data_IF_589004269486
#
_entry.id   IF_589004269486
#
_cell.length_a   1.000
_cell.length_b   1.000
_cell.length_c   1.000
_cell.angle_alpha   90.00
_cell.angle_beta   90.00
_cell.angle_gamma   90.00
#
_symmetry.space_group_name_H-M   'P 1'
#
loop_
_entity.id
_entity.type
_entity.pdbx_description
1 polymer ?
#
# COMPACT_ATOMS: atom_id res chain seq x y z
N UNK A 1 -11.25 -32.38 94.97
CA UNK A 1 -10.74 -31.95 95.78
C UNK A 1 -9.37 -32.44 96.46
N UNK A 2 -8.23 -31.54 96.40
CA UNK A 2 -8.28 -30.02 96.53
C UNK A 2 -7.28 -29.50 95.62
N UNK A 3 -6.41 -28.42 95.21
CA UNK A 3 -6.45 -26.96 95.80
C UNK A 3 -6.39 -26.04 94.62
N UNK A 4 -7.03 -25.21 94.79
CA UNK A 4 -7.06 -23.59 94.44
C UNK A 4 -5.84 -22.90 94.79
N UNK A 5 -5.06 -22.09 94.11
CA UNK A 5 -5.15 -20.33 94.43
C UNK A 5 -4.69 -19.31 93.16
N UNK A 6 -5.42 -18.66 93.66
CA UNK A 6 -5.30 -17.01 92.16
C UNK A 6 -4.18 -16.51 93.00
N UNK A 7 -3.06 -15.79 91.86
CA UNK A 7 -3.37 -13.76 92.27
C UNK A 7 -2.47 -13.73 90.63
N UNK A 8 -2.94 -12.61 90.11
CA UNK A 8 -2.83 -11.31 89.34
C UNK A 8 -1.24 -10.54 89.34
N UNK A 9 -1.07 -10.49 88.09
CA UNK A 9 -0.27 -9.51 87.61
C UNK A 9 -0.45 -9.25 86.00
N UNK A 10 -0.96 -7.96 85.95
CA UNK A 10 -0.61 -6.53 84.97
C UNK A 10 0.33 -6.91 83.98
N UNK A 11 -0.61 -6.70 82.62
CA UNK A 11 0.39 -5.87 81.28
C UNK A 11 -0.36 -5.06 80.79
N UNK A 12 0.34 -4.15 80.28
CA UNK A 12 -0.44 -2.32 79.95
C UNK A 12 -1.67 -2.77 79.07
N UNK A 13 -3.03 -1.73 78.90
CA UNK A 13 -2.76 -1.07 78.06
C UNK A 13 -2.00 -0.05 76.95
N UNK A 14 -2.40 -0.07 75.80
CA UNK A 14 -2.17 1.05 75.13
C UNK A 14 -1.60 0.54 73.80
N UNK A 15 -1.95 1.18 72.38
CA UNK A 15 -1.31 0.96 71.79
C UNK A 15 -1.92 1.22 70.11
N UNK A 16 -2.89 2.00 70.16
CA UNK A 16 -3.62 2.39 69.21
C UNK A 16 -2.78 3.38 67.77
N UNK A 17 -3.09 2.71 66.54
CA UNK A 17 -1.44 3.08 65.50
C UNK A 17 -1.76 2.26 64.61
N UNK A 18 -2.70 1.71 64.07
CA UNK A 18 -3.23 0.72 62.74
C UNK A 18 -4.21 1.28 61.75
N UNK A 19 -5.26 2.35 62.09
CA UNK A 19 -6.29 2.78 61.83
C UNK A 19 -6.33 3.65 60.92
N UNK A 20 -5.45 4.87 61.17
CA UNK A 20 -5.85 6.02 60.15
C UNK A 20 -5.91 5.94 58.56
N UNK A 21 -5.38 4.93 57.45
CA UNK A 21 -4.88 5.32 56.56
C UNK A 21 -5.87 4.29 55.91
N UNK A 22 -6.47 3.39 56.56
CA UNK A 22 -7.59 2.43 55.78
C UNK A 22 -9.20 3.28 55.86
N UNK A 23 -9.17 3.53 56.55
CA UNK A 23 -10.33 5.03 57.05
C UNK A 23 -10.15 6.43 55.56
N UNK A 24 -9.23 6.74 56.21
CA UNK A 24 -8.77 8.27 55.05
C UNK A 24 -9.34 7.65 53.63
N UNK A 25 -8.80 6.35 53.34
CA UNK A 25 -9.27 6.00 51.66
C UNK A 25 -10.35 5.91 51.74
N UNK A 26 -11.60 4.76 51.92
CA UNK A 26 -12.51 4.84 52.16
C UNK A 26 -13.62 6.16 51.79
N UNK A 27 -13.23 7.06 52.44
CA UNK A 27 -14.04 8.58 52.77
C UNK A 27 -13.50 9.41 51.79
N UNK A 28 -12.32 9.39 50.54
CA UNK A 28 -11.74 10.11 49.66
C UNK A 28 -12.89 9.10 48.35
N UNK A 29 -13.09 8.17 48.33
CA UNK A 29 -14.06 7.38 47.13
C UNK A 29 -15.15 7.64 47.82
N UNK A 30 -16.22 7.37 48.37
CA UNK A 30 -17.35 8.04 48.92
C UNK A 30 -17.81 9.05 48.54
N UNK A 31 -17.00 10.06 48.84
CA UNK A 31 -16.81 11.84 48.24
C UNK A 31 -16.90 11.89 46.59
N UNK A 32 -16.46 11.16 46.21
CA UNK A 32 -16.73 11.03 44.50
C UNK A 32 -17.93 9.51 44.08
N UNK A 33 -17.98 8.86 44.75
CA UNK A 33 -18.72 8.05 44.21
C UNK A 33 -19.93 7.55 45.00
N UNK A 34 -20.05 8.27 46.43
CA UNK A 34 -21.32 7.96 47.23
C UNK A 34 -22.82 8.12 46.34
N UNK A 35 -23.62 7.86 46.56
CA UNK A 35 -25.22 8.31 46.18
C UNK A 35 -25.46 9.21 46.09
N UNK A 36 -24.90 10.33 46.83
CA UNK A 36 -25.48 11.73 46.52
C UNK A 36 -25.00 12.15 45.42
N UNK A 37 -23.35 11.92 45.26
CA UNK A 37 -22.80 12.69 44.29
C UNK A 37 -23.49 11.86 42.79
N UNK A 38 -23.45 10.74 42.55
CA UNK A 38 -23.82 10.23 41.82
C UNK A 38 -25.47 10.76 41.07
N UNK A 39 -25.99 10.80 41.90
CA UNK A 39 -27.34 11.11 42.01
C UNK A 39 -27.14 12.86 41.10
N UNK A 40 -26.58 13.49 42.05
CA UNK A 40 -26.12 14.90 41.34
C UNK A 40 -25.97 15.32 40.44
N UNK A 41 -24.97 14.37 39.88
CA UNK A 41 -24.39 14.15 38.32
C UNK A 41 -25.19 13.74 37.45
N UNK A 42 -26.28 12.75 37.86
CA UNK A 42 -27.10 12.11 36.79
C UNK A 42 -28.31 13.20 36.56
N UNK A 43 -28.62 14.02 38.01
CA UNK A 43 -29.63 14.93 37.82
C UNK A 43 -29.18 16.21 36.81
N UNK A 44 -27.91 16.49 36.79
CA UNK A 44 -26.97 17.76 36.33
C UNK A 44 -27.03 17.46 34.32
N UNK A 45 -26.57 15.81 34.25
CA UNK A 45 -26.53 15.52 33.07
C UNK A 45 -28.04 15.56 32.54
N UNK A 46 -28.97 15.06 33.10
CA UNK A 46 -30.65 15.09 32.75
C UNK A 46 -31.09 16.47 32.22
N UNK A 47 -30.39 17.40 32.90
CA UNK A 47 -30.96 19.09 33.07
C UNK A 47 -30.64 19.54 31.97
N UNK A 48 -29.37 18.86 31.34
CA UNK A 48 -28.56 19.57 30.02
C UNK A 48 -28.38 18.43 28.93
N UNK A 49 -29.27 17.66 29.11
CA UNK A 49 -29.55 16.34 28.03
C UNK A 49 -29.37 16.49 26.43
N UNK A 50 -29.91 17.86 26.12
CA UNK A 50 -29.41 18.33 25.30
C UNK A 50 -28.17 19.02 24.50
N UNK A 51 -27.65 20.22 25.38
CA UNK A 51 -26.36 20.09 25.37
C UNK A 51 -25.62 19.30 25.30
N UNK A 52 -25.60 18.14 25.75
CA UNK A 52 -24.40 17.27 26.36
C UNK A 52 -24.86 16.55 25.19
N UNK A 53 -25.54 15.93 24.18
CA UNK A 53 -25.96 14.98 23.21
C UNK A 53 -25.39 16.42 22.14
N UNK A 54 -25.49 17.21 21.77
CA UNK A 54 -25.13 18.14 21.15
C UNK A 54 -23.45 18.36 21.01
N UNK A 55 -23.27 18.38 22.48
CA UNK A 55 -21.63 18.54 22.42
C UNK A 55 -21.05 17.39 21.82
N UNK A 56 -21.20 15.95 22.38
CA UNK A 56 -21.11 14.83 22.26
C UNK A 56 -20.98 14.27 21.06
N UNK A 57 -22.17 14.45 20.29
CA UNK A 57 -22.02 14.60 18.61
C UNK A 57 -21.27 15.43 17.74
N UNK A 58 -20.80 16.88 18.33
CA UNK A 58 -19.87 17.83 17.89
C UNK A 58 -18.43 17.28 18.17
N UNK A 59 -18.47 16.70 18.88
CA UNK A 59 -16.77 15.92 19.10
C UNK A 59 -16.65 15.22 18.80
N UNK A 60 -17.70 14.09 18.06
CA UNK A 60 -17.55 12.96 17.35
C UNK A 60 -17.57 12.88 15.60
N UNK A 61 -18.08 14.03 15.80
CA UNK A 61 -17.96 14.73 13.89
C UNK A 61 -16.72 15.35 13.98
N UNK A 62 -16.21 16.29 14.75
CA UNK A 62 -14.65 16.65 14.95
C UNK A 62 -14.30 15.54 14.84
N UNK A 63 -13.52 14.56 15.89
CA UNK A 63 -12.77 13.70 15.28
C UNK A 63 -13.16 12.83 14.25
N UNK A 64 -13.88 12.73 13.91
CA UNK A 64 -14.53 11.87 12.57
C UNK A 64 -14.01 12.59 11.29
N UNK A 65 -14.31 14.05 11.50
CA UNK A 65 -13.72 15.01 10.35
C UNK A 65 -11.67 14.83 10.13
N UNK A 66 -11.21 14.20 11.45
CA UNK A 66 -9.59 13.87 10.87
C UNK A 66 -9.61 12.42 10.15
N UNK A 67 -10.48 12.00 10.15
CA UNK A 67 -10.19 10.18 9.51
C UNK A 67 -10.37 10.42 7.93
N UNK A 68 -10.01 11.52 6.96
CA UNK A 68 -10.12 11.99 5.94
C UNK A 68 -8.56 12.07 5.98
N UNK A 69 -7.92 12.59 6.42
CA UNK A 69 -5.93 12.85 6.69
C UNK A 69 -5.42 11.42 6.74
N UNK A 70 -6.27 10.42 7.66
CA UNK A 70 -5.74 9.30 7.42
C UNK A 70 -5.25 8.22 5.94
N UNK A 71 -3.75 8.50 5.96
CA UNK A 71 -3.34 8.16 4.88
C UNK A 71 -2.80 6.49 4.82
N UNK A 72 -2.35 5.64 4.16
CA UNK A 72 -1.96 4.57 4.07
C UNK A 72 -0.33 4.83 3.94
N UNK A 73 0.37 4.37 4.82
CA UNK A 73 1.89 4.70 4.37
C UNK A 73 2.52 3.22 3.88
N UNK A 74 2.52 3.37 2.24
CA UNK A 74 2.45 2.51 1.47
C UNK A 74 4.37 1.52 1.55
N UNK A 75 5.04 2.64 2.08
CA UNK A 75 6.60 2.78 2.25
C UNK A 75 7.08 1.67 3.05
N UNK A 76 7.87 1.12 2.61
CA UNK A 76 8.19 -0.05 3.80
C UNK A 76 9.47 0.55 4.68
N UNK A 77 10.42 2.09 4.12
CA UNK A 77 10.94 2.64 4.99
C UNK A 77 9.99 2.87 6.49
N UNK A 78 8.94 2.82 6.53
CA UNK A 78 7.60 3.44 7.83
C UNK A 78 8.34 1.98 8.67
N UNK A 79 8.85 0.60 8.57
CA UNK A 79 9.23 -0.45 9.64
C UNK A 79 10.93 -0.10 9.90
N UNK A 80 11.53 1.01 9.45
CA UNK A 80 13.34 1.44 9.89
C UNK A 80 13.14 2.39 10.54
N UNK A 81 14.12 2.83 11.45
CA UNK A 81 14.61 4.01 12.40
C UNK A 81 15.02 4.59 11.64
N UNK A 82 14.90 5.77 11.50
CA UNK A 82 16.24 6.73 10.41
C UNK A 82 17.71 6.60 10.93
N UNK A 83 18.31 5.88 11.83
CA UNK A 83 19.63 6.05 11.95
C UNK A 83 20.18 4.29 11.58
N UNK A 84 18.82 3.53 10.53
CA UNK A 84 18.99 2.74 10.24
C UNK A 84 20.44 2.38 9.19
N UNK A 85 21.69 1.74 9.05
CA UNK A 85 22.90 2.25 8.16
C UNK A 85 22.35 1.54 6.84
N UNK A 86 21.94 0.21 6.97
CA UNK A 86 21.37 -0.26 5.58
C UNK A 86 20.44 0.45 4.88
N UNK A 87 19.69 1.27 5.32
CA UNK A 87 18.43 2.02 5.03
C UNK A 87 18.95 3.25 4.13
N UNK A 88 20.34 3.91 5.12
CA UNK A 88 21.11 5.03 4.06
C UNK A 88 22.02 4.97 3.39
N UNK A 89 22.49 3.73 2.99
CA UNK A 89 23.48 2.83 2.08
C UNK A 89 22.13 2.76 1.20
N UNK A 90 20.90 2.13 0.89
CA UNK A 90 20.20 2.02 0.17
C UNK A 90 19.73 3.25 -0.84
N UNK A 91 19.54 4.37 0.48
CA UNK A 91 19.14 5.60 0.02
C UNK A 91 20.28 6.40 -0.96
N UNK A 92 21.45 6.08 -0.66
CA UNK A 92 22.62 6.87 -1.41
C UNK A 92 22.88 6.45 -2.85
N UNK A 93 22.20 4.71 -2.66
CA UNK A 93 22.53 3.98 -4.25
C UNK A 93 21.06 4.46 -4.65
N UNK A 94 20.06 4.63 -4.61
CA UNK A 94 18.69 5.15 -4.80
C UNK A 94 18.70 6.74 -5.59
N UNK A 95 19.56 7.17 -4.81
CA UNK A 95 20.13 8.55 -5.53
C UNK A 95 20.98 8.72 -6.48
N UNK A 96 21.84 7.58 -6.69
CA UNK A 96 22.76 7.82 -7.66
C UNK A 96 22.18 7.21 -8.66
N UNK A 97 21.40 6.10 -8.90
CA UNK A 97 20.57 4.97 -9.52
C UNK A 97 19.22 4.89 -9.57
N UNK A 98 18.75 5.34 -10.68
CA UNK A 98 17.21 6.00 -10.76
C UNK A 98 16.03 5.04 -9.88
N UNK A 99 15.50 5.25 -9.03
CA UNK A 99 14.10 4.34 -8.52
C UNK A 99 13.28 3.96 -10.16
N UNK A 100 13.66 2.65 -10.53
CA UNK A 100 12.31 2.43 -10.97
C UNK A 100 11.48 1.16 -10.83
N UNK A 101 10.28 2.16 -10.74
CA UNK A 101 9.18 0.99 -9.98
C UNK A 101 8.68 0.63 -11.60
N UNK A 102 8.04 -0.21 -11.56
CA UNK A 102 7.59 -1.10 -13.03
C UNK A 102 5.74 -1.87 -12.46
N UNK A 103 5.02 -1.17 -14.04
CA UNK A 103 4.42 -1.78 -14.05
C UNK A 103 3.92 -2.89 -15.11
N UNK A 104 3.93 -4.46 -14.90
CA UNK A 104 3.63 -5.04 -15.64
C UNK A 104 2.44 -5.65 -16.63
N UNK A 105 1.81 -5.55 -17.55
CA UNK A 105 0.55 -6.06 -18.32
C UNK A 105 1.16 -6.88 -18.78
N UNK A 106 0.92 -8.48 -18.11
CA UNK A 106 1.05 -9.35 -18.79
C UNK A 106 -0.14 -9.98 -19.54
N UNK A 107 -0.18 -10.15 -21.15
CA UNK A 107 -1.08 -10.87 -21.86
C UNK A 107 -0.77 -12.06 -22.47
N UNK A 108 -1.79 -13.12 -22.25
CA UNK A 108 -2.24 -14.45 -22.84
C UNK A 108 -3.26 -14.14 -23.57
N UNK A 109 -3.36 -15.02 -24.98
CA UNK A 109 -4.81 -15.09 -25.44
C UNK A 109 -5.06 -16.32 -25.14
N UNK A 110 -6.62 -16.23 -25.46
CA UNK A 110 -7.52 -17.91 -24.61
C UNK A 110 -7.08 -18.86 -25.39
N UNK A 111 -6.83 -18.32 -26.53
CA UNK A 111 -5.90 -19.75 -27.60
C UNK A 111 -5.45 -19.25 -28.24
N UNK A 112 -4.21 -20.03 -28.73
CA UNK A 112 -2.70 -19.82 -30.30
C UNK A 112 -1.97 -18.94 -29.19
N UNK A 113 -1.13 -18.62 -30.61
CA UNK A 113 0.36 -17.63 -29.64
C UNK A 113 -0.10 -16.35 -29.61
N UNK A 114 0.97 -15.52 -29.30
CA UNK A 114 0.84 -13.79 -28.97
C UNK A 114 0.67 -13.57 -30.77
N UNK A 115 1.45 -14.45 -31.85
CA UNK A 115 1.60 -14.09 -32.76
C UNK A 115 0.18 -13.95 -34.22
N UNK A 116 -0.75 -13.18 -33.92
CA UNK A 116 -1.54 -12.74 -34.63
C UNK A 116 -1.71 -11.19 -35.07
N UNK A 117 -2.34 -10.84 -36.29
CA UNK A 117 -2.47 -9.82 -36.57
C UNK A 117 -3.57 -8.80 -35.30
N UNK A 118 -4.41 -9.68 -34.36
CA UNK A 118 -5.55 -8.96 -33.49
C UNK A 118 -4.53 -8.50 -32.72
N UNK A 119 -4.12 -9.90 -32.09
CA UNK A 119 -2.97 -9.78 -30.53
C UNK A 119 -1.77 -8.85 -30.52
N UNK A 120 -1.08 -8.72 -32.05
CA UNK A 120 -0.12 -7.47 -32.27
C UNK A 120 -0.72 -6.11 -32.34
N UNK A 121 -2.01 -6.01 -32.42
CA UNK A 121 -2.31 -4.72 -32.64
C UNK A 121 -3.03 -3.97 -31.54
N UNK A 122 -3.60 -5.45 -30.68
CA UNK A 122 -3.93 -5.56 -29.16
C UNK A 122 -2.55 -5.15 -28.33
N UNK A 123 -1.27 -5.44 -28.67
CA UNK A 123 -0.35 -4.85 -27.45
C UNK A 123 0.63 -3.23 -28.46
N UNK A 124 0.17 -3.54 -29.29
CA UNK A 124 0.55 -1.66 -29.99
C UNK A 124 -0.24 -1.20 -29.11
N UNK A 125 -1.98 -0.97 -29.59
CA UNK A 125 -2.65 -0.20 -28.58
C UNK A 125 -2.11 0.09 -27.15
N UNK A 126 -2.04 -1.50 -26.77
CA UNK A 126 -1.67 -0.68 -25.18
C UNK A 126 -0.49 -0.52 -24.43
N UNK A 127 0.47 -0.54 -25.55
CA UNK A 127 1.61 0.11 -25.25
C UNK A 127 1.53 1.63 -26.01
N UNK A 128 0.94 2.10 -26.46
CA UNK A 128 0.81 3.69 -26.65
C UNK A 128 0.00 4.25 -25.49
N UNK A 129 -0.89 3.90 -25.50
CA UNK A 129 -1.76 4.20 -23.83
C UNK A 129 -1.28 3.87 -22.85
N UNK A 130 -0.45 2.99 -22.58
CA UNK A 130 0.58 2.85 -21.46
C UNK A 130 1.32 4.22 -20.85
N UNK A 131 1.95 5.05 -22.25
CA UNK A 131 2.50 6.02 -22.14
C UNK A 131 2.37 7.09 -21.83
N UNK A 132 0.65 6.73 -21.77
CA UNK A 132 -0.35 7.96 -20.70
C UNK A 132 -0.47 7.71 -19.71
N UNK A 133 -0.49 6.35 -19.23
CA UNK A 133 -0.07 6.42 -17.64
C UNK A 133 0.79 7.63 -16.59
N UNK A 134 0.09 8.09 -15.55
CA UNK A 134 1.02 9.12 -14.63
C UNK A 134 2.30 8.32 -14.47
N UNK A 135 3.06 8.78 -13.91
CA UNK A 135 4.56 9.01 -13.85
C UNK A 135 5.47 7.82 -14.84
N UNK A 136 4.71 7.35 -15.89
CA UNK A 136 5.52 6.48 -16.92
C UNK A 136 6.59 7.27 -17.59
N UNK A 137 7.74 6.81 -17.66
CA UNK A 137 8.84 7.55 -18.04
C UNK A 137 9.44 6.62 -19.34
N UNK A 138 8.92 5.36 -19.09
CA UNK A 138 9.30 3.97 -20.55
C UNK A 138 8.24 3.68 -20.46
N UNK A 139 7.68 3.02 -21.82
CA UNK A 139 7.45 1.72 -21.73
C UNK A 139 8.19 0.43 -22.97
N UNK A 140 7.93 -0.51 -22.34
CA UNK A 140 8.37 -1.79 -23.08
C UNK A 140 7.72 -2.57 -23.83
N UNK A 141 7.57 -3.22 -25.12
CA UNK A 141 7.01 -4.46 -25.48
C UNK A 141 7.14 -4.99 -26.79
N UNK A 142 6.75 -6.25 -26.59
CA UNK A 142 7.54 -7.28 -28.22
C UNK A 142 7.66 -6.24 -29.21
N UNK A 143 6.39 -5.11 -29.21
CA UNK A 143 6.01 -4.26 -30.55
C UNK A 143 6.97 -3.19 -31.12
N UNK A 144 7.51 -2.83 -29.75
CA UNK A 144 8.24 -1.45 -29.78
C UNK A 144 10.01 -1.67 -29.37
N UNK A 145 10.23 -3.08 -29.70
CA UNK A 145 11.65 -3.73 -29.37
C UNK A 145 12.35 -3.03 -30.80
N UNK A 146 13.28 -2.53 -30.60
CA UNK A 146 14.09 -1.65 -31.60
C UNK A 146 14.83 -3.25 -32.56
N UNK A 147 14.32 -3.27 -33.69
CA UNK A 147 14.84 -3.95 -34.76
C UNK A 147 15.91 -3.25 -35.25
N UNK A 148 17.16 -4.07 -35.75
CA UNK A 148 17.70 -3.55 -36.68
C UNK A 148 18.65 -4.75 -37.72
N UNK A 149 18.24 -4.31 -38.71
CA UNK A 149 18.28 -4.84 -40.11
C UNK A 149 19.10 -4.68 -41.07
N UNK A 150 20.00 -5.02 -41.75
CA UNK A 150 20.28 -4.32 -43.23
C UNK A 150 19.96 -5.15 -44.58
N UNK A 151 19.44 -4.17 -45.23
CA UNK A 151 18.71 -4.45 -46.68
C UNK A 151 20.14 -4.38 -47.23
N UNK A 152 20.92 -4.71 -48.17
CA UNK A 152 21.60 -4.69 -49.40
C UNK A 152 22.89 -3.55 -48.65
N UNK A 153 23.16 -2.58 -48.48
CA UNK A 153 23.92 -1.42 -48.18
C UNK A 153 23.56 -0.61 -47.24
N UNK A 154 22.31 -0.46 -46.81
CA UNK A 154 21.08 0.01 -46.25
C UNK A 154 21.06 -0.41 -44.40
N UNK A 155 21.45 0.06 -43.85
CA UNK A 155 20.74 -0.30 -42.17
C UNK A 155 19.83 0.44 -41.83
N UNK A 156 18.76 -0.44 -42.11
CA UNK A 156 17.29 0.08 -40.95
C UNK A 156 17.59 -0.13 -39.32
N UNK A 157 16.59 0.83 -39.15
CA UNK A 157 16.37 0.64 -37.11
C UNK A 157 15.27 1.17 -37.62
N UNK A 158 13.74 0.25 -36.80
CA UNK A 158 12.80 0.58 -36.53
C UNK A 158 12.30 -0.30 -35.39
N UNK A 159 10.78 -0.12 -35.15
CA UNK A 159 10.31 -1.21 -34.01
C UNK A 159 9.77 -2.34 -34.74
N UNK A 160 10.30 -3.61 -33.70
CA UNK A 160 9.91 -4.70 -34.72
C UNK A 160 8.28 -4.71 -35.11
N UNK A 161 7.13 -4.34 -34.77
CA UNK A 161 6.09 -4.14 -35.07
C UNK A 161 5.65 -2.31 -35.92
N UNK A 162 5.76 -1.76 -36.80
CA UNK A 162 5.95 -0.17 -37.02
C UNK A 162 4.02 0.01 -36.88
N UNK A 163 4.14 1.60 -35.88
CA UNK A 163 2.51 2.05 -35.76
C UNK A 163 1.88 1.96 -37.24
N UNK A 164 2.86 2.00 -38.79
CA UNK A 164 1.95 2.59 -39.97
C UNK A 164 2.06 0.72 -40.61
N UNK A 165 3.13 -0.25 -40.14
CA UNK A 165 3.08 -1.54 -40.80
C UNK A 165 1.63 -2.14 -40.86
N UNK A 166 1.14 -2.74 -41.60
CA UNK A 166 0.69 -3.70 -42.00
C UNK A 166 0.43 -5.16 -41.36
N UNK A 167 0.19 -5.88 -40.00
CA UNK A 167 0.30 -6.95 -39.69
C UNK A 167 -0.46 -8.17 -40.38
N UNK A 168 0.47 -8.06 -42.02
CA UNK A 168 -0.12 -9.36 -42.85
C UNK A 168 0.88 -10.83 -42.53
N UNK A 169 0.28 -11.66 -42.95
CA UNK A 169 1.00 -13.07 -42.77
C UNK A 169 2.05 -13.55 -43.02
N UNK A 170 2.77 -12.41 -44.01
CA UNK A 170 4.38 -12.09 -44.14
C UNK A 170 4.95 -11.41 -42.48
N UNK A 171 4.54 -9.93 -42.45
CA UNK A 171 4.87 -9.68 -41.54
C UNK A 171 5.11 -9.87 -39.96
N UNK A 172 3.76 -10.60 -39.77
CA UNK A 172 3.59 -11.37 -39.03
C UNK A 172 4.78 -12.48 -38.64
N UNK A 173 5.17 -13.38 -39.51
CA UNK A 173 6.02 -14.90 -39.64
C UNK A 173 6.87 -13.96 -39.14
N UNK A 174 7.51 -12.99 -39.80
CA UNK A 174 9.06 -11.80 -39.61
C UNK A 174 8.99 -11.63 -38.05
N UNK A 175 8.10 -11.03 -37.50
CA UNK A 175 7.73 -10.79 -36.01
C UNK A 175 8.11 -11.91 -35.31
N UNK A 176 7.45 -12.84 -35.40
CA UNK A 176 7.97 -14.24 -34.94
C UNK A 176 9.40 -14.96 -34.61
N UNK A 177 9.77 -14.60 -36.03
CA UNK A 177 11.38 -15.09 -36.35
C UNK A 177 11.75 -14.31 -35.55
N UNK A 178 12.01 -12.72 -35.48
CA UNK A 178 12.99 -12.28 -34.50
C UNK A 178 12.58 -12.32 -33.22
N UNK A 179 11.55 -12.22 -32.54
CA UNK A 179 10.70 -12.35 -31.31
C UNK A 179 11.52 -13.70 -30.81
N UNK A 180 10.68 -14.47 -31.32
CA UNK A 180 11.81 -15.93 -30.65
C UNK A 180 13.30 -16.47 -30.74
N UNK A 181 14.33 -15.65 -32.00
CA UNK A 181 15.41 -15.76 -32.08
C UNK A 181 16.30 -14.32 -31.09
N UNK A 182 15.82 -13.57 -30.57
CA UNK A 182 16.44 -12.52 -30.07
C UNK A 182 16.30 -13.19 -28.42
N UNK A 183 17.61 -13.44 -28.23
CA UNK A 183 18.07 -13.30 -26.29
C UNK A 183 17.32 -12.70 -25.59
N UNK A 184 17.42 -11.44 -25.24
CA UNK A 184 16.70 -10.14 -24.95
C UNK A 184 15.52 -10.12 -24.83
N UNK A 185 14.52 -10.53 -25.71
CA UNK A 185 12.68 -10.56 -25.72
C UNK A 185 12.62 -11.92 -25.13
N UNK A 186 13.10 -13.04 -25.29
CA UNK A 186 12.78 -14.46 -24.36
C UNK A 186 12.73 -14.28 -23.42
N UNK A 187 11.70 -14.62 -22.21
CA UNK A 187 11.96 -15.08 -20.67
C UNK A 187 11.77 -13.36 -20.18
N UNK A 188 11.84 -12.47 -21.05
CA UNK A 188 11.73 -11.06 -20.66
C UNK A 188 10.40 -10.01 -21.10
N UNK A 189 10.16 -10.38 -22.40
CA UNK A 189 8.93 -9.77 -22.75
C UNK A 189 8.10 -10.56 -23.71
N UNK A 190 8.71 -11.88 -23.80
CA UNK A 190 7.57 -13.16 -23.98
C UNK A 190 8.51 -14.29 -23.73
N UNK A 191 7.20 -15.07 -23.62
CA UNK A 191 7.35 -16.62 -23.36
C UNK A 191 8.38 -17.29 -24.44
N UNK A 192 9.04 -18.06 -23.96
CA UNK A 192 9.92 -19.40 -24.93
C UNK A 192 8.69 -19.74 -25.90
N UNK A 193 7.72 -20.18 -25.11
CA UNK A 193 6.80 -20.91 -26.18
C UNK A 193 5.51 -20.02 -27.69
N UNK A 194 6.02 -18.46 -27.25
CA UNK A 194 5.55 -17.80 -27.96
C UNK A 194 3.73 -17.34 -27.41
N UNK A 195 3.35 -17.88 -26.05
CA UNK A 195 2.07 -17.72 -25.80
C UNK A 195 1.72 -16.99 -25.00
N UNK A 196 2.73 -16.61 -24.71
CA UNK A 196 2.55 -14.85 -23.13
C UNK A 196 3.32 -14.24 -23.65
N UNK A 197 2.94 -12.70 -23.94
CA UNK A 197 4.11 -11.49 -23.49
C UNK A 197 3.64 -10.31 -22.81
N UNK A 198 4.48 -9.68 -22.30
CA UNK A 198 4.53 -8.65 -21.41
C UNK A 198 4.61 -7.03 -22.06
N UNK A 199 3.59 -6.29 -21.55
CA UNK A 199 4.03 -4.77 -21.75
C UNK A 199 4.54 -4.18 -20.13
N UNK A 200 5.75 -3.61 -20.63
CA UNK A 200 6.29 -3.15 -19.01
C UNK A 200 6.35 -1.27 -18.76
N UNK A 201 5.81 -1.21 -18.31
CA UNK A 201 5.64 0.68 -18.25
C UNK A 201 6.95 1.00 -16.60
N UNK A 202 7.46 1.39 -17.04
CA UNK A 202 8.45 1.61 -15.84
C UNK A 202 8.00 3.06 -15.75
N UNK A 203 8.27 3.60 -14.26
CA UNK A 203 7.59 4.95 -13.41
C UNK A 203 8.93 5.63 -12.75
N UNK A 204 8.52 6.82 -12.63
CA UNK A 204 9.45 7.27 -11.49
C UNK A 204 8.47 8.21 -10.88
N UNK A 205 8.38 7.91 -9.50
CA UNK A 205 7.40 8.31 -8.90
C UNK A 205 8.00 9.37 -7.86
N UNK A 206 7.52 10.75 -7.73
CA UNK A 206 7.99 11.80 -7.24
C UNK A 206 8.36 11.72 -5.24
N UNK A 207 7.47 10.63 -5.02
CA UNK A 207 7.22 10.75 -3.67
C UNK A 207 6.80 12.10 -3.19
N UNK A 208 5.82 12.44 -3.42
CA UNK A 208 5.23 13.86 -3.00
C UNK A 208 4.48 13.58 -1.97
N UNK A 209 3.47 12.22 -2.63
CA UNK A 209 2.10 11.67 -2.07
C UNK A 209 2.54 9.95 -1.73
N UNK A 210 1.61 9.87 -0.70
CA UNK A 210 1.76 8.45 0.17
C UNK A 210 0.47 7.41 -1.33
N UNK A 211 -0.13 8.09 -2.04
CA UNK A 211 -1.15 7.68 -2.63
C UNK A 211 -0.56 7.24 -4.30
N UNK A 212 0.47 7.58 -4.65
CA UNK A 212 0.90 7.54 -5.81
C UNK A 212 0.72 6.50 -6.43
N UNK A 213 1.28 5.27 -5.50
CA UNK A 213 1.39 3.81 -6.19
C UNK A 213 -0.08 3.49 -6.43
N UNK A 214 -1.23 4.01 -5.79
CA UNK A 214 -2.33 3.22 -5.36
C UNK A 214 -2.90 4.32 -6.83
N UNK A 215 -2.73 5.28 -6.87
CA UNK A 215 -3.46 6.38 -8.27
C UNK A 215 -2.80 5.86 -9.77
N UNK A 216 -1.78 5.48 -9.67
CA UNK A 216 -1.01 4.52 -10.47
C UNK A 216 -1.50 3.78 -10.94
N UNK A 217 -1.67 2.83 -10.10
CA UNK A 217 -2.30 1.14 -9.95
C UNK A 217 -3.84 1.06 -10.68
N UNK A 218 -4.54 1.69 -9.99
CA UNK A 218 -5.75 2.40 -10.57
C UNK A 218 -6.06 2.54 -12.11
N UNK A 219 -5.09 3.54 -12.18
CA UNK A 219 -5.17 3.80 -13.92
C UNK A 219 -5.04 2.76 -14.64
N UNK A 220 -3.85 2.44 -14.13
CA UNK A 220 -3.44 1.13 -15.10
C UNK A 220 -4.36 -0.59 -15.10
N UNK A 221 -4.84 -0.20 -13.73
CA UNK A 221 -6.01 -1.49 -14.11
C UNK A 221 -7.41 -0.69 -14.84
N UNK A 222 -7.84 0.30 -14.87
CA UNK A 222 -8.58 0.74 -15.84
C UNK A 222 -8.10 0.68 -17.03
N UNK A 223 -7.08 0.63 -17.58
CA UNK A 223 -6.49 0.45 -18.72
C UNK A 223 -6.48 -0.79 -19.04
N UNK A 224 -6.10 -1.81 -18.70
CA UNK A 224 -6.08 -2.96 -18.59
C UNK A 224 -7.53 -3.81 -18.98
N UNK A 225 -8.44 -3.30 -18.26
CA UNK A 225 -10.15 -3.29 -17.97
C UNK A 225 -10.46 -3.37 -19.58
N UNK A 226 -9.85 -1.88 -20.19
CA UNK A 226 -10.15 -1.56 -21.53
C UNK A 226 -9.76 -2.70 -22.57
N UNK A 227 -8.72 -3.75 -22.20
CA UNK A 227 -8.43 -4.17 -23.61
C UNK A 227 -8.15 -5.93 -23.05
N UNK A 228 -8.90 -6.16 -21.99
CA UNK A 228 -10.20 -7.42 -21.68
C UNK A 228 -11.31 -7.54 -22.40
N UNK A 229 -11.43 -8.47 -23.23
CA UNK A 229 -12.39 -8.76 -23.98
C UNK A 229 -12.77 -10.02 -23.14
#
# INVERSE_FOLDING_TARGET
MPTNFDKSKTRPQGGDGGEPLIAARRTLLDRWFGDDATTAYARWVIRWRWAIIAFSLALVLTAASGMQFLGFATNYRVFFSDDNPQLQAFEELQNVYTKDDNISFVIKPAKGDVFTPEMLAAIRGLTEEAWKLPFVTRVDSLTNFQNSYAEGDDLTVEDLAPRHAALDSRTVAHIRKVALNEPTLIDSLISPDGTTTSVNAQLTLPQERPDEVVFAMNEARALADRFRA
#
